data_IF_663986570468
#
_entry.id   IF_663986570468
#
_cell.length_a   1.000
_cell.length_b   1.000
_cell.length_c   1.000
_cell.angle_alpha   90.00
_cell.angle_beta   90.00
_cell.angle_gamma   90.00
#
_symmetry.space_group_name_H-M   'P 1'
#
loop_
_entity.id
_entity.type
_entity.pdbx_description
1 polymer ?
#
# COMPACT_ATOMS: atom_id res chain seq x y z
N UNK A 1 1.29 3.89 -12.00
CA UNK A 1 0.80 2.09 -12.57
C UNK A 1 2.41 1.75 -11.81
N UNK A 2 2.35 1.18 -10.37
CA UNK A 2 3.95 0.27 -10.87
C UNK A 2 3.78 -1.45 -11.43
N UNK A 3 4.44 -2.09 -11.66
CA UNK A 3 4.26 -3.08 -12.33
C UNK A 3 5.10 -4.18 -11.53
N UNK A 4 4.87 -5.71 -10.97
CA UNK A 4 5.50 -6.44 -10.35
C UNK A 4 5.31 -7.77 -10.95
N UNK A 5 6.82 -8.14 -11.04
CA UNK A 5 6.61 -9.22 -11.51
C UNK A 5 6.87 -10.31 -11.10
N UNK A 6 5.86 -11.72 -11.19
CA UNK A 6 5.88 -12.52 -10.03
C UNK A 6 6.35 -14.00 -10.64
N UNK A 7 7.15 -14.37 -10.09
CA UNK A 7 7.19 -16.36 -10.73
C UNK A 7 6.13 -17.20 -10.54
N UNK A 8 5.88 -18.27 -11.77
CA UNK A 8 5.09 -19.08 -11.11
C UNK A 8 4.73 -20.04 -9.56
N UNK A 9 4.46 -20.30 -9.32
CA UNK A 9 3.96 -21.17 -7.95
C UNK A 9 4.55 -20.39 -6.88
N UNK A 10 4.67 -18.93 -6.53
CA UNK A 10 5.19 -18.36 -5.51
C UNK A 10 3.81 -17.88 -4.45
N UNK A 11 4.01 -17.72 -3.50
CA UNK A 11 2.76 -16.95 -2.75
C UNK A 11 3.29 -15.38 -2.85
N UNK A 12 2.15 -14.61 -2.89
CA UNK A 12 2.66 -13.53 -2.48
C UNK A 12 2.47 -12.36 -1.41
N UNK A 13 3.61 -12.01 -0.47
CA UNK A 13 2.59 -11.10 0.60
C UNK A 13 2.84 -9.71 0.47
N UNK A 14 1.63 -8.77 0.82
CA UNK A 14 2.44 -7.49 0.99
C UNK A 14 2.49 -7.44 2.55
N UNK A 15 3.51 -6.16 2.66
CA UNK A 15 3.79 -5.84 3.74
C UNK A 15 3.43 -4.42 3.99
N UNK A 16 2.84 -3.84 5.10
CA UNK A 16 2.62 -2.24 5.51
C UNK A 16 3.11 -2.22 6.41
N UNK A 17 3.54 -1.02 6.67
CA UNK A 17 4.07 -0.14 8.18
C UNK A 17 3.98 1.21 7.85
N UNK A 18 3.27 1.80 8.63
CA UNK A 18 3.30 3.23 8.77
C UNK A 18 3.85 3.99 10.00
N UNK A 19 4.08 5.28 9.96
CA UNK A 19 4.93 6.09 10.72
C UNK A 19 4.52 7.67 10.65
N UNK A 20 3.56 8.37 11.50
CA UNK A 20 2.63 9.62 11.21
C UNK A 20 2.49 9.60 12.87
N UNK A 21 2.52 10.96 12.40
CA UNK A 21 1.98 12.00 14.24
C UNK A 21 0.80 11.80 13.85
N UNK A 22 -0.18 11.48 12.65
CA UNK A 22 -1.50 12.12 12.26
C UNK A 22 -2.20 10.75 12.35
N UNK A 23 -3.69 11.29 12.77
CA UNK A 23 -4.86 9.66 12.89
C UNK A 23 -4.92 8.93 11.81
N UNK A 24 -4.49 7.60 11.69
CA UNK A 24 -4.35 7.09 10.76
C UNK A 24 -5.45 5.57 10.33
N UNK A 25 -5.64 5.38 9.49
CA UNK A 25 -6.20 3.62 8.98
C UNK A 25 -5.62 3.37 7.79
N UNK A 26 -5.24 2.08 7.62
CA UNK A 26 -5.19 1.55 5.85
C UNK A 26 -6.18 1.22 5.15
N UNK A 27 -6.36 1.09 4.23
CA UNK A 27 -7.01 0.31 3.37
C UNK A 27 -6.73 -0.19 2.11
N UNK A 28 -7.00 -1.50 1.61
CA UNK A 28 -6.38 -2.29 0.09
C UNK A 28 -7.41 -3.02 -0.63
N UNK A 29 -7.44 -2.03 -1.61
CA UNK A 29 -8.15 -3.09 -2.42
C UNK A 29 -7.56 -3.89 -3.68
N UNK A 30 -8.25 -4.80 -3.40
CA UNK A 30 -7.89 -5.77 -3.88
C UNK A 30 -8.98 -7.04 -4.97
N UNK A 31 -9.33 -6.81 -5.96
CA UNK A 31 -10.12 -7.78 -6.72
C UNK A 31 -11.41 -7.39 -6.62
N UNK A 32 -11.52 -5.96 -6.58
CA UNK A 32 -13.01 -5.14 -5.97
C UNK A 32 -13.59 -5.04 -4.90
N UNK A 33 -12.63 -5.99 -3.77
CA UNK A 33 -12.74 -6.06 -2.45
C UNK A 33 -12.21 -4.75 -1.44
N UNK A 34 -12.74 -4.19 -0.17
CA UNK A 34 -11.58 -3.41 0.65
C UNK A 34 -11.53 -3.83 1.37
N UNK A 35 -10.58 -4.14 2.03
CA UNK A 35 -9.88 -4.72 3.43
C UNK A 35 -9.81 -3.44 4.21
N UNK A 36 -10.02 -3.15 5.33
CA UNK A 36 -9.42 -1.94 6.25
C UNK A 36 -8.43 -2.58 7.37
N UNK A 37 -7.42 -2.18 7.72
CA UNK A 37 -6.34 -2.34 8.85
C UNK A 37 -6.08 -1.46 9.42
N UNK A 38 -6.77 -1.24 10.69
CA UNK A 38 -6.40 -0.53 12.29
C UNK A 38 -4.78 -0.25 12.67
N UNK A 39 -4.28 -1.45 12.19
CA UNK A 39 -2.88 -1.59 12.89
C UNK A 39 -2.47 -0.87 11.43
N UNK A 40 -0.76 -0.24 12.33
CA UNK A 40 0.15 0.87 11.82
C UNK A 40 1.36 -0.14 10.69
N UNK A 41 0.93 -1.09 11.62
CA UNK A 41 1.58 -2.73 11.00
C UNK A 41 1.24 -3.55 10.75
N UNK A 42 1.50 -3.95 9.30
CA UNK A 42 0.44 -5.40 9.16
C UNK A 42 1.09 -6.18 8.17
N UNK A 43 0.79 -7.55 7.74
CA UNK A 43 1.33 -8.35 6.79
C UNK A 43 0.13 -9.43 6.21
N UNK A 44 -0.33 -9.24 4.63
CA UNK A 44 -1.55 -10.04 4.19
C UNK A 44 -0.78 -10.63 2.75
N UNK A 45 -1.26 -11.90 3.12
CA UNK A 45 -1.21 -13.26 2.18
C UNK A 45 -1.72 -12.93 0.90
N UNK A 46 -1.64 -12.44 0.17
CA UNK A 46 -2.73 -12.03 -1.31
C UNK A 46 -3.24 -12.87 -2.40
N UNK A 47 -1.94 -14.15 -2.21
CA UNK A 47 -2.26 -15.50 -3.01
C UNK A 47 -0.66 -15.46 -4.04
N UNK A 48 -0.99 -16.12 -5.23
CA UNK A 48 -0.17 -16.59 -6.23
C UNK A 48 -0.11 -15.67 -7.31
N UNK A 49 0.04 -16.45 -8.44
CA UNK A 49 0.05 -16.03 -9.68
C UNK A 49 -1.31 -16.06 -10.23
N UNK A 50 -2.00 -17.24 -9.89
CA UNK A 50 -3.62 -17.73 -10.78
C UNK A 50 -4.19 -16.89 -10.16
N UNK A 51 -4.10 -16.25 -8.82
CA UNK A 51 -4.94 -15.29 -7.79
C UNK A 51 -4.80 -13.76 -8.57
N UNK A 52 -3.92 -13.79 -8.90
CA UNK A 52 -3.26 -12.33 -8.76
C UNK A 52 -2.90 -11.71 -10.59
N UNK A 53 -3.04 -12.30 -11.60
CA UNK A 53 -2.84 -12.32 -12.77
C UNK A 53 -3.64 -11.25 -13.34
N UNK A 54 -3.41 -9.81 -13.87
CA UNK A 54 -3.73 -8.76 -14.13
C UNK A 54 -5.28 -7.83 -13.69
N UNK A 55 -4.79 -8.57 -12.03
CA UNK A 55 -5.42 -7.80 -11.02
C UNK A 55 -4.73 -6.60 -10.72
N UNK A 56 -5.31 -5.30 -10.56
CA UNK A 56 -5.27 -4.13 -9.75
C UNK A 56 -5.34 -3.92 -8.76
N UNK A 57 -4.31 -4.16 -7.81
CA UNK A 57 -4.45 -3.56 -5.96
C UNK A 57 -4.00 -2.00 -5.82
N UNK A 58 -4.66 -1.68 -4.80
CA UNK A 58 -4.08 0.00 -4.23
C UNK A 58 -4.20 -0.29 -2.76
N UNK A 59 -3.01 0.19 -2.07
CA UNK A 59 -3.14 0.32 -0.90
C UNK A 59 -2.90 1.99 -0.72
N UNK A 60 -3.86 2.24 0.07
CA UNK A 60 -4.15 3.94 0.79
C UNK A 60 -4.50 3.92 1.88
N UNK A 61 -3.41 4.93 2.49
CA UNK A 61 -4.44 5.29 3.90
C UNK A 61 -4.51 6.71 4.07
N UNK A 62 -5.59 6.99 4.95
CA UNK A 62 -5.98 8.48 4.51
C UNK A 62 -5.56 9.01 6.07
N UNK A 63 -4.86 10.46 6.34
CA UNK A 63 -4.50 11.15 6.97
C UNK A 63 -4.94 12.36 7.64
N UNK A 64 -5.77 12.62 8.85
CA UNK A 64 -6.15 13.83 9.57
C UNK A 64 -5.30 14.40 10.51
N UNK A 65 -5.00 15.60 10.11
CA UNK A 65 -4.18 16.45 10.69
C UNK A 65 -4.99 17.62 11.17
N UNK A 66 -4.40 17.98 12.38
CA UNK A 66 -5.21 19.56 13.00
C UNK A 66 -4.30 20.29 12.57
N UNK A 67 -2.80 20.48 12.22
CA UNK A 67 -1.68 21.19 12.19
C UNK A 67 -0.97 21.35 11.24
N UNK A 68 -0.29 22.55 10.27
CA UNK A 68 0.91 22.30 9.49
C UNK A 68 1.38 21.10 8.54
N UNK A 69 -0.17 20.61 7.67
CA UNK A 69 -0.14 19.30 6.89
C UNK A 69 1.25 19.43 5.91
N UNK A 70 1.50 20.42 4.93
CA UNK A 70 3.05 19.86 4.76
C UNK A 70 3.68 19.59 4.51
N UNK A 71 4.27 20.23 6.09
CA UNK A 71 5.17 19.48 7.02
C UNK A 71 5.01 17.81 7.75
N UNK A 72 3.90 17.65 8.03
CA UNK A 72 2.93 16.14 8.90
C UNK A 72 3.42 15.04 7.02
N UNK A 73 2.47 15.51 6.05
CA UNK A 73 2.87 15.08 4.67
C UNK A 73 4.38 14.95 4.44
N UNK A 74 5.16 15.58 4.88
CA UNK A 74 6.75 15.55 3.86
C UNK A 74 7.42 14.46 5.01
N UNK A 75 6.96 14.22 6.38
CA UNK A 75 7.43 13.51 7.44
C UNK A 75 6.68 12.25 7.49
N UNK A 76 5.50 12.07 7.25
CA UNK A 76 4.66 10.69 7.23
C UNK A 76 5.42 9.57 6.52
N UNK A 77 5.65 8.66 6.60
CA UNK A 77 6.11 7.64 6.00
C UNK A 77 5.20 6.35 6.28
N UNK A 78 5.27 5.98 4.81
CA UNK A 78 4.28 4.71 4.62
C UNK A 78 5.16 4.08 3.81
N UNK A 79 5.76 2.55 4.00
CA UNK A 79 6.48 1.62 3.45
C UNK A 79 5.39 0.42 2.89
N UNK A 80 5.39 0.57 1.79
CA UNK A 80 4.55 -0.48 1.36
C UNK A 80 5.59 -1.50 0.42
N UNK A 81 5.51 -3.03 0.62
CA UNK A 81 6.40 -4.16 0.56
C UNK A 81 5.91 -5.39 -0.62
N UNK A 82 6.06 -5.80 -1.53
CA UNK A 82 5.75 -7.06 -2.01
C UNK A 82 6.67 -8.10 -1.73
N UNK A 83 6.65 -9.20 -1.39
CA UNK A 83 7.31 -10.57 -1.20
C UNK A 83 6.76 -11.15 -1.73
N UNK A 84 7.99 -11.92 -2.57
CA UNK A 84 7.98 -13.21 -3.11
C UNK A 84 8.90 -13.76 -3.51
N UNK A 85 8.81 -15.60 -3.26
CA UNK A 85 9.80 -16.13 -3.66
C UNK A 85 11.38 -15.99 -3.42
N UNK A 86 11.68 -15.30 -2.31
CA UNK A 86 12.83 -14.77 -1.72
C UNK A 86 13.21 -13.36 -1.93
N UNK A 87 12.39 -12.70 -2.92
CA UNK A 87 12.46 -11.33 -3.44
C UNK A 87 11.77 -10.53 -2.69
N UNK A 88 12.17 -9.12 -2.67
CA UNK A 88 11.12 -8.22 -2.41
C UNK A 88 11.22 -6.82 -3.29
N UNK A 89 10.06 -5.84 -3.23
CA UNK A 89 9.96 -4.59 -3.70
C UNK A 89 8.83 -3.63 -3.15
N UNK A 90 9.61 -2.74 -3.07
CA UNK A 90 9.37 -1.38 -1.70
C UNK A 90 8.33 -0.86 -3.42
N UNK A 91 7.08 -0.02 -3.25
CA UNK A 91 6.28 0.13 -4.00
C UNK A 91 6.60 1.73 -3.55
N UNK A 92 6.31 2.17 -4.65
CA UNK A 92 6.28 3.96 -4.77
C UNK A 92 5.50 4.40 -3.90
N UNK A 93 5.62 4.97 -3.12
CA UNK A 93 4.13 5.49 -2.86
C UNK A 93 4.05 7.40 -2.97
N UNK A 94 3.11 7.87 -3.33
CA UNK A 94 2.55 8.62 -3.49
C UNK A 94 1.69 9.69 -2.54
N UNK A 95 1.89 10.37 -2.54
CA UNK A 95 1.29 11.63 -1.19
C UNK A 95 0.41 12.59 -1.67
N UNK A 96 -0.91 12.59 -1.83
CA UNK A 96 -1.53 13.62 -1.77
C UNK A 96 -2.47 14.56 -1.19
N UNK A 97 -2.39 15.77 -1.03
CA UNK A 97 -3.23 16.66 -0.17
C UNK A 97 -4.50 16.84 -0.74
N UNK A 98 -5.45 16.39 -0.26
CA UNK A 98 -6.76 16.83 -0.70
C UNK A 98 -7.59 17.76 0.05
N UNK A 99 -7.55 18.41 1.01
CA UNK A 99 -7.84 19.55 2.10
C UNK A 99 -6.90 19.94 2.65
N UNK A 100 -7.38 20.85 3.32
CA UNK A 100 -6.05 21.89 4.44
C UNK A 100 -5.58 20.88 5.55
N UNK A 101 -6.46 19.66 6.20
CA UNK A 101 -6.11 18.76 7.29
C UNK A 101 -6.36 17.36 6.77
N UNK A 102 -6.75 17.34 4.75
CA UNK A 102 -6.38 15.87 4.89
C UNK A 102 -5.70 15.69 3.60
N UNK A 103 -4.79 14.42 3.91
CA UNK A 103 -3.96 13.84 2.82
C UNK A 103 -4.25 12.21 2.35
N UNK A 104 -3.52 11.76 1.72
CA UNK A 104 -3.89 10.19 1.50
C UNK A 104 -2.49 9.86 0.96
N UNK A 105 -1.70 9.06 1.29
CA UNK A 105 -0.59 8.19 0.76
C UNK A 105 -1.02 6.92 0.38
N UNK A 106 -0.70 6.69 -1.22
CA UNK A 106 -1.27 4.98 -1.69
C UNK A 106 -0.33 4.69 -2.92
N UNK A 107 0.21 3.46 -2.98
CA UNK A 107 0.59 3.22 -3.74
C UNK A 107 -0.27 2.10 -5.10
N UNK A 108 -0.23 2.00 -6.17
CA UNK A 108 -0.68 1.66 -6.82
C UNK A 108 -0.12 0.38 -8.11
N UNK A 109 -0.40 -0.56 -7.64
CA UNK A 109 0.08 -1.94 -8.39
C UNK A 109 -0.37 -2.75 -9.28
N UNK A 110 0.07 -3.18 -10.43
CA UNK A 110 -0.30 -4.59 -10.86
C UNK A 110 0.37 -5.66 -11.31
N UNK A 111 -0.19 -6.60 -10.76
CA UNK A 111 0.72 -7.76 -10.75
C UNK A 111 0.91 -8.67 -12.73
N UNK A 112 1.80 -9.02 -12.84
CA UNK A 112 2.05 -9.51 -13.91
C UNK A 112 2.87 -10.96 -13.81
N UNK A 113 3.07 -12.40 -14.60
CA UNK A 113 3.46 -13.37 -14.90
C UNK A 113 5.02 -12.62 -15.53
N UNK A 114 6.28 -13.10 -14.87
CA UNK A 114 7.48 -12.83 -15.23
C UNK A 114 8.39 -13.47 -16.38
#
# INVERSE_FOLDING_TARGET
METVKIPEGVQVTLNVAISSDAIVGAAIRLKGEVTTYPENQFSKILGDLSTLQNEKMTVQSLFHVDQNIDQIMATTRLDIEVSYGGQSQKLTVKKRKIYNQLFIAFAYVQFTKQ
#
